data_IF_904867080423
#
_entry.id   IF_904867080423
#
_cell.length_a   1.000
_cell.length_b   1.000
_cell.length_c   1.000
_cell.angle_alpha   90.00
_cell.angle_beta   90.00
_cell.angle_gamma   90.00
#
_symmetry.space_group_name_H-M   'P 1'
#
loop_
_entity.id
_entity.type
_entity.pdbx_description
1 polymer ?
#
# COMPACT_ATOMS: atom_id res chain seq x y z
N UNK A 1 17.04 -28.09 -3.31
CA UNK A 1 15.44 -28.14 -4.52
C UNK A 1 14.96 -26.96 -4.24
N UNK A 2 14.95 -25.60 -3.44
CA UNK A 2 14.32 -24.57 -3.75
C UNK A 2 14.82 -23.78 -5.16
N UNK A 3 15.76 -23.57 -5.54
CA UNK A 3 16.06 -22.89 -6.82
C UNK A 3 15.43 -23.84 -7.52
N UNK A 4 15.64 -25.23 -8.18
CA UNK A 4 14.80 -25.82 -9.11
C UNK A 4 13.46 -25.88 -9.30
N UNK A 5 13.03 -25.73 -8.46
CA UNK A 5 11.95 -25.40 -8.69
C UNK A 5 10.67 -23.68 -8.70
N UNK A 6 12.08 -22.86 -8.31
CA UNK A 6 11.43 -21.37 -8.71
C UNK A 6 12.00 -21.90 -10.65
N UNK A 7 13.24 -22.34 -11.26
CA UNK A 7 13.30 -22.41 -12.23
C UNK A 7 12.17 -22.79 -13.29
N UNK A 8 11.25 -23.96 -12.58
CA UNK A 8 10.39 -24.43 -13.05
C UNK A 8 9.16 -23.84 -13.41
N UNK A 9 9.08 -22.89 -11.97
CA UNK A 9 7.81 -22.27 -11.88
C UNK A 9 7.84 -20.89 -13.25
N UNK A 10 8.95 -20.97 -13.43
CA UNK A 10 9.46 -19.20 -14.15
C UNK A 10 9.13 -20.08 -15.57
N UNK A 11 9.50 -21.00 -15.87
CA UNK A 11 9.84 -22.05 -17.55
C UNK A 11 8.22 -22.07 -17.88
N UNK A 12 7.34 -22.05 -16.52
CA UNK A 12 5.82 -22.16 -16.88
C UNK A 12 4.94 -20.82 -16.81
N UNK A 13 5.61 -19.59 -16.73
CA UNK A 13 5.00 -18.36 -16.67
C UNK A 13 4.50 -18.47 -15.71
N UNK A 14 4.90 -18.93 -14.17
CA UNK A 14 4.47 -18.72 -12.46
C UNK A 14 5.37 -18.25 -11.94
N UNK A 15 5.06 -17.03 -11.10
CA UNK A 15 5.48 -16.84 -9.85
C UNK A 15 5.54 -17.21 -8.52
N UNK A 16 6.48 -17.15 -7.58
CA UNK A 16 6.04 -17.16 -6.36
C UNK A 16 5.96 -16.29 -5.92
N UNK A 17 4.29 -16.22 -4.96
CA UNK A 17 3.48 -15.28 -4.35
C UNK A 17 4.13 -15.46 -2.92
N UNK A 18 4.05 -16.81 -2.51
CA UNK A 18 4.33 -17.16 -1.30
C UNK A 18 4.49 -18.60 -0.82
N UNK A 19 5.66 -18.97 -0.37
CA UNK A 19 6.22 -20.00 0.14
C UNK A 19 5.98 -20.74 1.44
N UNK A 20 5.43 -21.68 1.94
CA UNK A 20 5.60 -22.19 3.79
C UNK A 20 6.07 -23.56 4.09
N UNK A 21 6.58 -23.81 4.88
CA UNK A 21 6.60 -24.64 5.49
C UNK A 21 6.31 -25.17 6.53
N UNK A 22 4.72 -26.09 6.56
CA UNK A 22 3.74 -26.53 7.41
C UNK A 22 3.77 -27.64 8.21
N UNK A 23 4.38 -28.99 7.82
CA UNK A 23 4.19 -30.27 8.16
C UNK A 23 5.67 -30.57 8.46
N UNK A 24 5.50 -30.43 10.17
CA UNK A 24 7.16 -31.45 10.82
C UNK A 24 6.64 -32.83 11.56
N UNK A 25 5.22 -32.85 12.22
CA UNK A 25 4.92 -34.30 12.08
C UNK A 25 3.82 -34.76 11.46
N UNK A 26 3.81 -35.75 10.79
CA UNK A 26 2.67 -35.95 9.83
C UNK A 26 1.77 -36.85 10.11
N UNK A 27 2.06 -37.64 11.84
CA UNK A 27 1.09 -38.23 12.74
C UNK A 27 0.34 -37.65 13.45
N UNK A 28 -0.83 -37.68 13.95
CA UNK A 28 -2.05 -36.62 14.61
C UNK A 28 -1.40 -37.16 16.05
N UNK A 29 -0.60 -36.68 16.80
CA UNK A 29 -0.43 -37.14 18.43
C UNK A 29 -1.77 -35.76 18.90
N UNK A 30 -2.65 -35.85 19.26
CA UNK A 30 -3.30 -34.73 20.40
C UNK A 30 -2.65 -34.04 21.19
N UNK A 31 -2.62 -32.67 20.84
CA UNK A 31 -1.86 -31.61 21.58
C UNK A 31 -0.04 -31.59 21.26
N UNK A 32 0.40 -32.65 20.85
CA UNK A 32 1.97 -32.71 20.56
C UNK A 32 2.13 -32.19 19.02
N UNK A 33 0.91 -32.80 18.51
CA UNK A 33 1.14 -32.76 16.85
C UNK A 33 1.07 -31.07 16.41
N UNK A 34 0.06 -30.39 17.12
CA UNK A 34 -0.17 -29.04 16.99
C UNK A 34 0.85 -28.34 17.38
N UNK A 35 1.52 -28.45 18.46
CA UNK A 35 2.42 -27.76 19.42
C UNK A 35 3.41 -27.76 18.08
N UNK A 36 4.20 -29.17 18.02
CA UNK A 36 5.38 -29.19 17.10
C UNK A 36 5.06 -28.66 15.77
N UNK A 37 3.93 -28.33 15.04
CA UNK A 37 4.32 -28.46 13.90
C UNK A 37 4.74 -26.46 14.01
N UNK A 38 3.50 -25.87 14.74
CA UNK A 38 3.52 -24.85 15.28
C UNK A 38 5.19 -23.98 15.49
N UNK A 39 5.68 -24.83 16.41
CA UNK A 39 7.46 -24.55 16.82
C UNK A 39 7.92 -24.52 15.67
N UNK A 40 7.94 -25.93 14.81
CA UNK A 40 8.94 -25.75 13.49
C UNK A 40 8.70 -25.11 12.58
N UNK A 41 7.49 -24.13 12.28
CA UNK A 41 7.17 -22.89 11.85
C UNK A 41 8.08 -21.75 11.99
N UNK A 42 8.70 -21.62 12.97
CA UNK A 42 10.07 -20.53 13.10
C UNK A 42 10.79 -20.38 11.94
N UNK A 43 11.37 -19.30 11.55
CA UNK A 43 12.51 -19.46 10.21
C UNK A 43 13.87 -20.20 10.31
N UNK A 44 14.34 -20.64 12.39
CA UNK A 44 15.59 -21.20 12.64
C UNK A 44 15.19 -22.98 12.34
N UNK A 45 13.68 -23.35 12.88
CA UNK A 45 13.59 -24.67 12.85
C UNK A 45 12.58 -25.49 11.65
N UNK A 46 12.21 -24.39 10.89
CA UNK A 46 11.60 -25.10 9.52
C UNK A 46 12.31 -25.69 8.55
N UNK A 47 13.66 -25.68 8.86
CA UNK A 47 14.40 -26.97 7.75
C UNK A 47 13.84 -27.93 8.55
N UNK A 48 13.43 -28.53 9.51
CA UNK A 48 12.41 -29.69 9.82
C UNK A 48 11.32 -30.44 9.10
N UNK A 49 10.94 -29.38 8.24
CA UNK A 49 9.24 -29.39 7.79
C UNK A 49 9.41 -30.08 6.57
N UNK A 50 8.54 -31.00 6.97
CA UNK A 50 8.54 -32.13 5.86
C UNK A 50 7.42 -31.77 4.50
N UNK A 51 6.62 -30.67 4.47
CA UNK A 51 6.20 -30.13 3.36
C UNK A 51 6.23 -28.59 3.19
N UNK A 52 6.11 -28.44 1.91
CA UNK A 52 6.37 -26.99 1.66
C UNK A 52 4.75 -26.43 0.62
N UNK A 53 4.18 -25.82 1.44
CA UNK A 53 3.10 -25.28 0.45
C UNK A 53 3.38 -24.32 -0.28
N UNK A 54 3.27 -24.06 -1.30
CA UNK A 54 3.77 -22.38 -2.43
C UNK A 54 2.42 -21.79 -2.86
N UNK A 55 2.46 -20.90 -2.98
CA UNK A 55 0.93 -19.87 -3.70
C UNK A 55 1.57 -19.57 -4.87
N UNK A 56 1.34 -19.78 -6.34
CA UNK A 56 1.95 -19.34 -7.74
C UNK A 56 0.65 -18.60 -8.21
N UNK A 57 1.20 -17.29 -8.65
CA UNK A 57 0.52 -16.71 -9.50
C UNK A 57 1.09 -16.67 -11.28
N UNK A 58 0.05 -16.97 -11.88
CA UNK A 58 0.27 -16.96 -13.48
C UNK A 58 0.73 -15.52 -14.29
N UNK A 59 1.68 -15.52 -14.76
CA UNK A 59 2.70 -14.42 -15.21
C UNK A 59 1.46 -14.04 -16.69
N UNK A 60 0.56 -13.63 -16.51
CA UNK A 60 -0.47 -12.78 -17.92
C UNK A 60 0.72 -11.80 -18.28
N UNK A 61 1.12 -12.36 -18.72
CA UNK A 61 2.89 -11.20 -20.14
C UNK A 61 1.78 -10.82 -20.82
N UNK A 62 0.27 -10.71 -21.37
CA UNK A 62 -0.27 -10.23 -22.83
C UNK A 62 -0.20 -8.89 -22.95
N UNK A 63 0.67 -8.15 -23.64
CA UNK A 63 1.01 -6.92 -24.47
C UNK A 63 -0.69 -6.41 -25.02
N UNK A 64 -1.72 -7.53 -24.72
CA UNK A 64 -2.62 -7.05 -25.74
C UNK A 64 -4.09 -6.40 -25.36
N UNK A 65 -3.79 -6.19 -23.74
CA UNK A 65 -5.23 -5.45 -23.01
C UNK A 65 -4.68 -4.01 -22.34
N UNK A 66 -4.14 -3.38 -23.46
CA UNK A 66 -3.72 -2.29 -22.96
C UNK A 66 -5.41 -1.16 -23.47
N UNK A 67 -6.67 -1.24 -22.52
CA UNK A 67 -7.53 -0.42 -22.40
C UNK A 67 -6.76 0.52 -21.47
N UNK A 68 -6.70 1.36 -21.10
CA UNK A 68 -5.95 2.66 -20.92
C UNK A 68 -6.68 2.80 -19.46
N UNK A 69 -6.07 1.59 -18.29
CA UNK A 69 -6.31 2.00 -16.87
C UNK A 69 -6.52 3.24 -16.16
N UNK A 70 -8.21 3.61 -15.82
CA UNK A 70 -8.09 4.96 -15.38
C UNK A 70 -7.52 4.87 -13.85
N UNK A 71 -6.90 6.04 -13.70
CA UNK A 71 -6.21 6.40 -12.15
C UNK A 71 -7.28 7.05 -11.47
N UNK A 72 -7.36 6.70 -10.09
CA UNK A 72 -7.85 7.25 -8.74
C UNK A 72 -6.92 7.87 -7.99
N UNK A 73 -6.72 9.14 -8.10
CA UNK A 73 -5.98 9.22 -6.48
C UNK A 73 -7.06 10.00 -4.75
N UNK A 74 -6.45 8.91 -3.99
CA UNK A 74 -7.09 9.08 -2.98
C UNK A 74 -6.39 9.85 -2.10
N UNK A 75 -7.10 11.58 -1.60
CA UNK A 75 -6.38 12.54 -0.56
C UNK A 75 -6.89 12.89 0.20
N UNK A 76 -6.34 12.10 1.08
CA UNK A 76 -7.05 12.18 2.76
C UNK A 76 -6.37 13.83 3.11
N UNK A 77 -7.56 14.61 3.46
CA UNK A 77 -7.58 15.86 4.30
C UNK A 77 -7.85 15.94 5.15
N UNK A 78 -7.25 16.90 6.41
CA UNK A 78 -7.47 17.56 7.62
C UNK A 78 -6.90 18.66 7.89
N UNK A 79 -7.24 19.71 7.99
CA UNK A 79 -6.32 21.09 7.71
C UNK A 79 -5.24 21.16 7.22
N UNK A 80 -5.32 20.76 5.89
CA UNK A 80 -4.64 21.09 4.97
C UNK A 80 -4.58 22.55 3.58
N UNK A 81 -5.00 23.96 4.31
CA UNK A 81 -5.93 24.51 2.98
C UNK A 81 -4.91 25.22 2.54
N UNK A 82 -2.76 25.12 3.11
CA UNK A 82 -2.03 25.69 2.33
C UNK A 82 -1.73 24.77 1.64
N UNK A 83 -1.67 22.93 1.80
CA UNK A 83 -1.19 21.93 0.80
C UNK A 83 -1.74 21.84 -0.22
N UNK A 84 -3.28 22.13 -0.11
CA UNK A 84 -4.25 22.52 -1.40
C UNK A 84 -3.96 22.82 -2.39
N UNK A 85 -3.60 24.17 -1.79
CA UNK A 85 -3.24 25.46 -3.06
C UNK A 85 -1.38 24.72 -3.68
N UNK A 86 -0.70 23.69 -3.04
CA UNK A 86 0.69 23.55 -3.73
C UNK A 86 -0.05 22.56 -4.80
N UNK A 87 -1.49 21.92 -5.29
CA UNK A 87 -1.86 20.51 -6.05
C UNK A 87 -2.23 21.19 -7.33
N UNK A 88 -2.17 22.45 -7.42
CA UNK A 88 -2.54 23.20 -9.11
C UNK A 88 -1.54 22.92 -9.55
N UNK A 89 0.00 23.16 -9.14
CA UNK A 89 0.94 23.08 -9.82
C UNK A 89 1.69 21.76 -9.98
N UNK A 90 1.64 20.57 -9.32
CA UNK A 90 1.66 19.19 -9.26
C UNK A 90 0.50 18.47 -10.32
N UNK A 91 -0.87 18.66 -10.20
CA UNK A 91 -1.67 18.57 -11.24
C UNK A 91 -1.43 19.50 -12.68
N UNK A 92 -1.41 20.10 -12.79
CA UNK A 92 -0.87 20.93 -14.10
C UNK A 92 0.68 20.13 -14.79
N UNK A 93 1.24 20.27 -13.92
CA UNK A 93 2.77 19.93 -14.42
C UNK A 93 3.29 18.02 -14.31
N UNK A 94 1.88 17.46 -13.83
CA UNK A 94 1.89 16.05 -14.32
C UNK A 94 0.97 15.54 -15.64
N UNK A 95 -0.09 16.42 -16.11
CA UNK A 95 -0.51 16.68 -17.39
C UNK A 95 -1.20 15.61 -17.83
N UNK A 96 -1.92 14.86 -16.86
CA UNK A 96 -2.58 13.31 -17.23
C UNK A 96 -3.82 13.48 -16.59
N UNK A 97 -4.60 12.82 -16.97
CA UNK A 97 -6.30 12.75 -17.09
C UNK A 97 -6.47 11.73 -16.29
N UNK A 98 -6.10 12.06 -14.72
CA UNK A 98 -6.70 10.90 -13.51
C UNK A 98 -7.50 12.04 -12.91
N UNK A 99 -8.19 11.29 -11.99
CA UNK A 99 -8.92 11.79 -11.13
C UNK A 99 -8.75 11.33 -9.59
N UNK A 100 -9.31 13.01 -9.12
CA UNK A 100 -8.33 13.30 -7.64
C UNK A 100 -9.31 13.70 -6.52
N UNK A 101 -9.61 12.54 -5.61
CA UNK A 101 -11.07 12.51 -4.72
C UNK A 101 -10.11 13.03 -3.35
N UNK A 102 -10.51 14.32 -2.98
CA UNK A 102 -9.94 15.22 -2.34
C UNK A 102 -10.88 14.73 -1.09
N UNK A 103 -10.73 13.85 0.31
CA UNK A 103 -11.61 13.26 1.15
C UNK A 103 -11.32 14.45 2.58
N UNK A 104 -12.51 15.79 2.70
CA UNK A 104 -12.27 16.30 3.78
C UNK A 104 -12.83 16.02 5.32
N UNK A 105 -11.80 15.44 5.81
CA UNK A 105 -12.06 14.87 7.39
C UNK A 105 -12.64 15.71 8.55
N UNK A 106 -13.85 16.67 8.54
CA UNK A 106 -14.21 17.90 9.08
C UNK A 106 -12.72 18.87 9.87
N UNK A 107 -12.10 19.28 8.50
CA UNK A 107 -11.05 20.78 8.66
C UNK A 107 -12.11 21.73 9.19
N UNK A 108 -10.96 22.74 10.01
CA UNK A 108 -11.54 23.61 10.85
C UNK A 108 -10.45 24.86 10.49
N UNK A 109 -9.81 24.99 9.17
CA UNK A 109 -9.29 26.02 8.42
C UNK A 109 -10.27 25.95 6.86
N UNK A 110 -9.75 26.64 5.84
CA UNK A 110 -10.08 26.82 4.48
C UNK A 110 -9.94 25.39 4.12
N UNK A 111 -9.81 24.02 4.46
CA UNK A 111 -9.62 23.03 3.24
C UNK A 111 -10.43 23.04 2.60
N UNK A 112 -11.95 23.05 2.87
CA UNK A 112 -13.06 22.91 2.25
C UNK A 112 -13.29 23.74 0.97
N UNK A 113 -12.93 24.78 1.15
CA UNK A 113 -13.27 25.86 0.38
C UNK A 113 -11.52 25.96 -0.56
N UNK A 114 -10.39 26.01 -0.30
CA UNK A 114 -9.20 25.53 -1.31
C UNK A 114 -9.45 24.36 -2.32
N UNK A 115 -10.32 23.30 -1.86
CA UNK A 115 -10.76 22.47 -2.34
C UNK A 115 -11.77 22.61 -3.86
N UNK A 116 -12.25 23.27 -3.30
CA UNK A 116 -13.48 23.70 -4.24
C UNK A 116 -13.25 25.09 -5.37
N UNK A 117 -12.35 25.62 -4.83
CA UNK A 117 -11.44 26.86 -5.48
C UNK A 117 -10.38 26.00 -6.75
N UNK A 118 -9.33 24.94 -6.26
CA UNK A 118 -9.08 23.50 -7.42
C UNK A 118 -9.86 23.78 -8.41
N UNK A 119 -11.19 22.67 -7.52
CA UNK A 119 -11.86 22.41 -8.79
C UNK A 119 -12.13 23.32 -9.95
N UNK A 120 -12.35 24.24 -9.97
CA UNK A 120 -12.93 25.67 -10.61
C UNK A 120 -11.53 26.24 -11.60
N UNK A 121 -10.90 25.97 -10.85
CA UNK A 121 -9.37 26.29 -12.09
C UNK A 121 -8.92 25.05 -12.78
N UNK A 122 -9.45 23.84 -12.12
CA UNK A 122 -9.26 22.69 -13.34
C UNK A 122 -9.87 22.20 -13.51
N UNK A 123 -10.94 22.93 -14.75
CA UNK A 123 -12.06 21.93 -14.76
C UNK A 123 -12.47 20.61 -15.82
N UNK A 124 -11.05 21.02 -16.94
CA UNK A 124 -10.53 19.35 -17.37
C UNK A 124 -9.86 18.48 -16.64
N UNK A 125 -9.85 18.35 -15.55
CA UNK A 125 -9.17 17.43 -14.36
C UNK A 125 -10.62 17.02 -14.12
N UNK A 126 -10.47 16.06 -13.52
CA UNK A 126 -11.45 15.17 -12.64
C UNK A 126 -11.41 15.43 -11.28
N UNK A 127 -11.75 16.22 -10.06
CA UNK A 127 -11.52 16.90 -9.20
C UNK A 127 -13.16 16.65 -8.29
N UNK A 128 -13.07 16.03 -7.28
CA UNK A 128 -14.23 15.62 -7.15
C UNK A 128 -13.43 15.46 -5.33
N UNK A 129 -14.65 16.38 -4.46
CA UNK A 129 -14.30 16.26 -3.36
C UNK A 129 -15.49 15.28 -2.74
N UNK A 130 -15.54 14.69 -1.49
CA UNK A 130 -16.05 13.85 -0.40
C UNK A 130 -15.80 14.36 0.90
N UNK A 131 -16.79 14.45 1.58
CA UNK A 131 -17.00 14.52 3.17
C UNK A 131 -16.38 13.34 3.54
N UNK A 132 -15.50 13.20 4.55
CA UNK A 132 -14.50 12.11 5.56
C UNK A 132 -15.41 11.90 6.64
N UNK A 133 -15.70 10.78 7.05
CA UNK A 133 -16.51 10.59 8.27
C UNK A 133 -16.26 11.26 9.77
N UNK A 134 -15.06 11.72 9.83
CA UNK A 134 -14.57 12.49 10.90
C UNK A 134 -14.39 11.90 12.07
N UNK A 135 -13.57 10.41 12.12
CA UNK A 135 -13.30 9.29 12.53
C UNK A 135 -11.93 9.20 12.75
N UNK A 136 -11.51 8.84 11.63
CA UNK A 136 -9.78 8.72 11.58
C UNK A 136 -9.28 8.86 9.76
N UNK A 137 -8.25 8.80 9.23
CA UNK A 137 -7.53 8.90 7.85
C UNK A 137 -7.70 7.45 7.38
N UNK A 138 -7.91 6.01 7.83
CA UNK A 138 -8.04 5.31 7.52
C UNK A 138 -9.32 5.37 6.75
N UNK A 139 -10.39 5.92 7.68
CA UNK A 139 -12.15 5.37 7.70
C UNK A 139 -12.13 6.92 6.23
N UNK A 140 -11.39 7.70 6.53
CA UNK A 140 -11.51 8.80 5.15
C UNK A 140 -11.14 8.17 3.66
N UNK A 141 -10.09 7.48 3.92
CA UNK A 141 -9.38 6.65 2.46
C UNK A 141 -10.37 5.83 2.27
N UNK A 142 -10.60 4.91 3.16
CA UNK A 142 -11.48 3.50 2.98
C UNK A 142 -12.96 4.29 1.80
N UNK A 143 -13.36 5.22 2.16
CA UNK A 143 -15.11 5.73 1.74
C UNK A 143 -13.80 6.48 0.72
N UNK A 144 -12.96 7.45 0.29
CA UNK A 144 -12.08 7.50 -0.78
C UNK A 144 -12.20 6.74 -1.59
N UNK A 145 -11.34 5.39 -1.75
CA UNK A 145 -11.49 4.34 -2.41
C UNK A 145 -13.41 3.96 -3.00
N UNK A 146 -14.12 3.81 -2.27
CA UNK A 146 -15.48 3.68 -3.27
C UNK A 146 -16.16 4.77 -3.79
N UNK A 147 -15.72 5.93 -3.42
CA UNK A 147 -16.01 6.77 -4.41
C UNK A 147 -15.53 6.65 -6.04
N UNK A 148 -14.22 6.38 -5.97
CA UNK A 148 -12.79 6.22 -7.05
C UNK A 148 -14.04 5.49 -8.19
N UNK A 149 -13.57 6.18 -9.18
CA UNK A 149 -14.09 4.84 -10.40
C UNK A 149 -12.89 4.84 -11.17
N UNK A 150 -11.48 4.96 -11.16
CA UNK A 150 -10.54 3.99 -11.69
C UNK A 150 -10.42 2.82 -11.06
N UNK A 151 -9.81 2.35 -12.14
CA UNK A 151 -9.30 0.58 -12.07
C UNK A 151 -8.17 0.64 -11.09
N UNK A 152 -7.07 1.50 -10.80
CA UNK A 152 -5.98 1.37 -10.16
C UNK A 152 -6.11 3.30 -8.89
N UNK A 153 -5.94 2.66 -7.57
CA UNK A 153 -5.78 3.47 -6.77
C UNK A 153 -4.81 3.76 -6.54
N UNK A 154 -4.64 5.09 -6.16
CA UNK A 154 -3.13 5.53 -5.39
C UNK A 154 -3.69 6.47 -4.18
N UNK A 155 -3.10 6.04 -3.24
CA UNK A 155 -3.39 6.83 -2.18
C UNK A 155 -2.43 7.57 -1.56
N UNK A 156 -2.51 9.06 -1.65
CA UNK A 156 -1.67 10.14 -1.63
C UNK A 156 -1.77 11.11 -0.57
N UNK A 157 -0.82 10.96 0.50
CA UNK A 157 -0.81 12.17 1.74
C UNK A 157 -1.39 13.37 0.94
N UNK A 158 -1.96 14.36 1.51
CA UNK A 158 -2.48 15.77 1.00
C UNK A 158 -0.54 16.54 1.40
N UNK A 159 0.30 16.24 2.12
CA UNK A 159 1.28 17.02 2.71
C UNK A 159 2.12 17.15 1.69
N UNK A 160 2.54 16.48 0.60
CA UNK A 160 3.34 16.31 -0.86
C UNK A 160 4.76 15.98 -0.40
N UNK A 161 4.52 14.78 0.46
CA UNK A 161 6.15 14.35 0.89
C UNK A 161 7.02 13.36 0.17
N UNK A 162 5.94 13.04 -0.44
CA UNK A 162 6.56 12.36 -2.11
C UNK A 162 6.19 12.72 -3.13
N UNK A 163 7.20 12.49 -4.24
CA UNK A 163 6.93 13.85 -5.59
C UNK A 163 5.91 12.65 -6.50
N UNK A 164 5.33 13.47 -7.43
CA UNK A 164 4.76 12.61 -8.22
C UNK A 164 5.38 12.25 -9.32
N UNK A 165 6.65 12.26 -9.32
CA UNK A 165 7.75 11.23 -10.26
C UNK A 165 7.80 10.17 -9.52
N UNK A 166 7.86 9.96 -8.22
CA UNK A 166 8.16 8.87 -7.57
C UNK A 166 6.75 8.07 -7.53
N UNK A 167 5.43 8.64 -7.67
CA UNK A 167 4.28 7.84 -8.09
C UNK A 167 4.06 7.34 -9.41
N UNK A 168 4.37 8.51 -10.12
CA UNK A 168 4.26 7.86 -11.42
C UNK A 168 5.60 6.64 -12.09
N UNK A 169 6.49 6.52 -11.60
CA UNK A 169 7.52 5.57 -11.53
C UNK A 169 7.18 4.53 -10.44
N UNK A 170 6.10 4.73 -9.56
CA UNK A 170 5.44 3.37 -8.53
C UNK A 170 4.37 2.38 -9.81
N UNK A 171 3.68 3.40 -10.28
CA UNK A 171 2.42 3.40 -11.50
C UNK A 171 3.14 2.71 -12.02
N UNK A 172 3.85 3.04 -13.27
CA UNK A 172 5.16 2.03 -14.12
C UNK A 172 5.38 0.72 -14.02
N UNK A 173 5.40 0.47 -12.34
CA UNK A 173 6.00 -0.74 -11.86
C UNK A 173 4.90 -1.32 -11.69
N UNK A 174 3.49 -1.43 -11.18
CA UNK A 174 2.31 -1.98 -11.22
C UNK A 174 1.95 -2.29 -12.34
N UNK A 175 1.76 -1.41 -13.32
CA UNK A 175 1.27 -1.59 -14.58
C UNK A 175 2.30 -2.42 -15.22
N UNK A 176 3.76 -2.22 -15.44
CA UNK A 176 4.85 -3.41 -16.51
C UNK A 176 5.26 -4.61 -15.85
N UNK A 177 5.02 -4.82 -14.66
CA UNK A 177 5.02 -5.96 -13.72
C UNK A 177 4.09 -6.80 -13.05
N UNK A 178 4.55 -7.98 -12.84
CA UNK A 178 3.26 -8.87 -12.03
C UNK A 178 3.00 -8.43 -10.36
N UNK A 179 3.28 -7.00 -10.00
CA UNK A 179 2.97 -6.27 -9.06
C UNK A 179 1.71 -6.32 -9.00
N UNK A 180 0.79 -6.66 -7.76
CA UNK A 180 -0.36 -6.35 -7.61
C UNK A 180 -0.77 -5.19 -6.14
N UNK A 181 -0.04 -4.65 -5.56
CA UNK A 181 0.48 -3.99 -4.67
C UNK A 181 1.54 -2.89 -4.54
N UNK A 182 1.75 -2.17 -4.53
CA UNK A 182 2.82 -1.36 -4.39
C UNK A 182 2.47 -0.50 -3.14
N UNK A 183 3.82 -0.64 -2.54
CA UNK A 183 3.83 -0.30 -1.09
C UNK A 183 5.24 0.78 -1.20
N UNK A 184 5.16 2.29 -1.31
CA UNK A 184 5.89 2.96 -1.47
C UNK A 184 7.35 2.99 -0.24
N UNK A 185 8.39 2.85 -0.20
CA UNK A 185 9.13 3.39 0.96
C UNK A 185 10.26 4.16 1.17
N UNK A 186 10.41 4.84 2.06
CA UNK A 186 11.28 5.84 2.27
C UNK A 186 12.16 5.49 3.09
N UNK A 187 12.43 4.61 3.07
CA UNK A 187 13.86 3.56 4.18
C UNK A 187 14.99 3.92 3.21
N UNK A 188 14.57 3.49 1.84
CA UNK A 188 16.24 3.15 0.74
C UNK A 188 16.61 4.10 0.94
N UNK A 189 16.21 5.05 0.20
CA UNK A 189 17.05 6.74 -0.06
C UNK A 189 17.42 6.59 1.15
N UNK A 190 18.42 8.11 1.13
CA UNK A 190 19.01 8.99 2.02
C UNK A 190 17.54 9.75 2.26
N UNK A 191 16.99 10.34 3.39
CA UNK A 191 16.16 11.13 3.66
C UNK A 191 16.70 12.55 3.64
N UNK A 192 15.97 13.64 3.29
CA UNK A 192 16.53 14.90 3.15
C UNK A 192 16.02 15.70 4.84
N UNK A 193 17.22 15.90 5.22
CA UNK A 193 17.34 16.58 6.14
C UNK A 193 16.25 17.10 6.81
N UNK A 194 15.53 16.65 7.85
CA UNK A 194 14.17 17.15 8.77
C UNK A 194 13.14 16.07 8.81
N UNK A 195 13.10 15.16 7.41
CA UNK A 195 12.13 14.48 6.92
C UNK A 195 11.63 13.63 7.74
N UNK A 196 12.10 12.80 8.87
CA UNK A 196 11.70 11.72 9.41
C UNK A 196 12.31 12.21 11.20
N UNK A 197 11.54 11.99 11.96
CA UNK A 197 12.00 11.91 13.52
C UNK A 197 12.71 10.83 13.76
N UNK A 198 13.85 10.52 14.69
CA UNK A 198 14.25 9.50 14.95
C UNK A 198 13.38 8.42 15.80
N UNK A 199 12.78 9.09 16.50
CA UNK A 199 11.85 7.82 17.17
C UNK A 199 11.19 7.43 16.00
N UNK A 200 10.41 8.02 14.62
CA UNK A 200 9.42 7.40 13.85
C UNK A 200 10.40 6.58 12.85
N UNK A 201 11.66 7.03 12.71
CA UNK A 201 12.25 6.40 12.18
C UNK A 201 12.84 4.41 12.94
N UNK A 202 12.93 4.30 14.56
CA UNK A 202 12.94 3.64 15.24
C UNK A 202 11.51 2.75 15.11
N UNK A 203 10.70 3.48 15.06
CA UNK A 203 9.12 2.25 15.33
C UNK A 203 8.64 1.67 14.11
N UNK A 204 9.29 2.64 13.42
CA UNK A 204 9.26 1.49 11.92
C UNK A 204 10.23 0.70 11.41
N UNK A 205 11.03 1.06 12.04
CA UNK A 205 12.12 -0.38 11.49
C UNK A 205 11.81 -1.24 12.75
N UNK A 206 10.84 -1.33 13.67
CA UNK A 206 10.86 -2.47 14.18
C UNK A 206 9.81 -3.31 13.64
N UNK A 207 8.47 -2.06 13.47
CA UNK A 207 6.91 -2.70 12.99
C UNK A 207 7.80 -3.19 11.58
N UNK A 208 8.55 -3.01 10.88
CA UNK A 208 8.96 -3.23 9.37
C UNK A 208 9.89 -5.14 9.91
N UNK A 209 10.40 -5.30 10.95
CA UNK A 209 10.88 -6.23 11.08
C UNK A 209 9.95 -7.36 11.48
N UNK A 210 8.90 -7.04 12.45
CA UNK A 210 8.09 -7.80 12.57
C UNK A 210 6.76 -8.10 11.73
N UNK A 211 6.95 -7.58 10.52
CA UNK A 211 6.00 -7.56 9.27
C UNK A 211 6.83 -8.82 8.59
N UNK A 212 7.73 -8.56 8.66
CA UNK A 212 8.67 -8.97 7.68
C UNK A 212 8.95 -10.75 8.24
N UNK A 213 8.48 -10.57 9.27
CA UNK A 213 8.48 -12.11 9.86
C UNK A 213 7.16 -12.44 9.60
N UNK A 214 6.59 -11.63 10.14
CA UNK A 214 4.87 -12.21 9.34
C UNK A 214 4.55 -12.60 8.59
N UNK A 215 5.25 -12.33 7.18
CA UNK A 215 4.79 -12.38 5.72
C UNK A 215 5.95 -13.01 5.14
N UNK A 216 6.67 -13.49 6.20
CA UNK A 216 8.48 -14.41 5.75
C UNK A 216 8.77 -13.26 4.27
N UNK A 217 8.68 -12.36 4.03
CA UNK A 217 9.50 -11.21 2.81
C UNK A 217 9.96 -10.07 3.86
N UNK A 218 10.98 -9.73 3.34
CA UNK A 218 11.02 -8.24 3.57
C UNK A 218 10.42 -7.21 3.08
N UNK A 219 10.43 -6.72 4.25
CA UNK A 219 9.29 -5.01 4.26
C UNK A 219 10.42 -4.20 4.92
N UNK A 220 10.47 -3.18 4.14
CA UNK A 220 11.13 -1.64 5.12
C UNK A 220 10.30 -1.00 5.49
N UNK A 221 9.03 -0.60 5.44
CA UNK A 221 8.19 0.67 5.66
C UNK A 221 6.89 0.00 5.63
N UNK A 222 6.48 0.19 6.37
CA UNK A 222 5.21 0.09 6.80
C UNK A 222 3.83 0.64 7.14
N UNK A 223 4.94 2.13 7.63
CA UNK A 223 3.72 3.57 7.86
C UNK A 223 3.99 4.67 6.41
N UNK A 224 4.51 4.10 5.31
CA UNK A 224 4.37 5.41 3.75
C UNK A 224 2.90 5.04 3.55
N UNK A 225 2.13 6.05 3.85
CA UNK A 225 1.14 6.25 3.49
C UNK A 225 0.58 5.96 2.08
N UNK A 226 2.03 6.13 1.03
CA UNK A 226 1.54 6.32 -0.48
C UNK A 226 1.53 4.75 -0.34
N UNK A 227 0.85 4.42 -1.17
CA UNK A 227 -0.05 2.84 -1.92
C UNK A 227 -0.52 3.04 -3.11
N UNK A 228 -0.53 1.73 -3.75
CA UNK A 228 -0.22 1.26 -4.81
C UNK A 228 -1.38 0.15 -5.34
N UNK A 229 -2.92 0.52 -5.86
CA UNK A 229 -3.39 -1.40 -6.05
C UNK A 229 -4.48 -1.12 -7.24
N UNK A 230 -4.91 -2.29 -7.46
CA UNK A 230 -5.87 -2.64 -8.42
C UNK A 230 -6.99 -2.43 -7.65
N UNK A 231 -7.92 -1.52 -8.17
CA UNK A 231 -9.41 -1.43 -7.05
C UNK A 231 -10.33 -2.36 -7.31
N UNK A 232 -10.02 -3.62 -7.66
CA UNK A 232 -10.70 -4.99 -7.61
C UNK A 232 -9.86 -5.53 -6.39
N UNK A 233 -9.24 -5.42 -5.79
CA UNK A 233 -8.68 -6.40 -4.83
C UNK A 233 -9.05 -5.82 -3.47
N UNK A 234 -9.54 -4.58 -3.27
CA UNK A 234 -9.87 -3.59 -2.09
C UNK A 234 -11.15 -4.43 -2.17
N UNK A 235 -12.52 -4.72 -2.62
CA UNK A 235 -13.26 -5.32 -1.73
C UNK A 235 -13.02 -6.75 -1.03
N UNK A 236 -12.11 -7.12 -1.44
CA UNK A 236 -11.00 -8.65 -0.60
C UNK A 236 -10.60 -8.09 0.34
N UNK A 237 -9.95 -7.11 0.38
CA UNK A 237 -8.86 -6.26 1.82
C UNK A 237 -10.32 -5.95 2.60
N UNK A 238 -11.09 -5.38 2.37
CA UNK A 238 -12.18 -4.50 2.76
C UNK A 238 -12.68 -5.82 4.05
N UNK A 239 -13.09 -6.76 2.99
CA UNK A 239 -13.69 -7.86 4.13
C UNK A 239 -13.16 -8.43 4.65
N UNK A 240 -11.97 -8.33 4.82
CA UNK A 240 -10.91 -9.15 5.86
C UNK A 240 -10.66 -7.87 7.04
N UNK A 241 -10.33 -6.41 6.72
CA UNK A 241 -10.40 -5.49 7.36
C UNK A 241 -11.62 -5.63 8.55
N UNK A 242 -13.04 -5.84 8.33
CA UNK A 242 -13.86 -5.91 9.37
C UNK A 242 -14.08 -6.92 9.97
N UNK A 243 -13.24 -8.14 9.57
CA UNK A 243 -13.19 -9.25 10.88
C UNK A 243 -12.01 -8.53 11.97
N UNK A 244 -11.71 -8.18 11.94
CA UNK A 244 -9.98 -8.16 12.73
C UNK A 244 -10.57 -7.63 14.09
N UNK A 245 -11.48 -6.68 14.12
CA UNK A 245 -11.81 -5.47 15.50
C UNK A 245 -10.69 -4.71 15.69
N UNK A 246 -9.66 -4.88 15.11
CA UNK A 246 -8.92 -3.41 15.63
C UNK A 246 -8.91 -2.46 14.91
N UNK A 247 -8.72 -1.22 14.61
CA UNK A 247 -8.71 0.20 14.22
C UNK A 247 -7.29 0.59 14.09
N UNK A 248 -7.10 0.16 12.74
CA UNK A 248 -5.81 0.79 12.53
C UNK A 248 -5.99 2.63 12.26
N UNK A 249 -5.59 3.53 12.46
CA UNK A 249 -6.34 4.97 12.79
C UNK A 249 -5.99 5.54 11.15
N UNK A 250 -4.31 4.90 10.49
CA UNK A 250 -3.62 5.60 9.60
C UNK A 250 -4.34 4.70 8.50
N UNK A 251 -4.85 3.48 8.69
CA UNK A 251 -4.77 2.18 7.50
C UNK A 251 -3.77 1.35 6.97
N UNK A 252 -2.31 2.26 7.49
CA UNK A 252 -1.16 1.46 6.82
C UNK A 252 -0.88 -0.23 6.93
N UNK A 253 -1.64 -0.80 7.96
CA UNK A 253 -1.11 -1.97 8.71
C UNK A 253 -2.91 -2.68 8.00
N UNK A 254 -3.56 -2.10 7.66
CA UNK A 254 -4.91 -2.57 7.51
C UNK A 254 -4.62 -3.00 6.02
N UNK A 255 -4.20 -2.16 5.11
CA UNK A 255 -4.02 -2.84 3.87
C UNK A 255 -2.86 -3.64 3.23
N UNK A 256 -1.74 -3.70 3.92
CA UNK A 256 -0.37 -4.27 4.07
C UNK A 256 -1.24 -6.07 4.37
N UNK A 257 -1.88 -5.96 5.69
CA UNK A 257 -2.15 -7.22 6.33
C UNK A 257 -3.61 -7.72 5.08
N UNK A 258 -4.52 -6.98 4.50
CA UNK A 258 -5.26 -7.51 3.85
C UNK A 258 -4.18 -7.88 2.60
N UNK A 259 -3.33 -6.86 1.64
CA UNK A 259 -3.07 -7.20 0.98
C UNK A 259 -2.06 -8.47 0.49
N UNK A 260 -1.34 -9.14 2.13
CA UNK A 260 -0.47 -10.18 2.47
C UNK A 260 -1.57 -11.54 2.92
N UNK A 261 -2.81 -11.22 3.31
CA UNK A 261 -3.86 -12.37 3.47
C UNK A 261 -4.38 -12.48 2.44
N UNK A 262 -4.77 -11.98 1.05
CA UNK A 262 -5.39 -11.92 -0.12
C UNK A 262 -4.26 -12.79 -0.95
N UNK A 263 -3.11 -13.08 -0.37
CA UNK A 263 -1.90 -13.35 -1.09
C UNK A 263 -1.63 -12.66 -2.57
N UNK A 264 -1.73 -11.06 -2.42
CA UNK A 264 -1.28 -10.05 -3.26
C UNK A 264 0.10 -10.16 -3.69
N UNK A 265 0.68 -9.40 -4.46
CA UNK A 265 1.61 -9.76 -4.75
C UNK A 265 2.51 -8.58 -4.10
N UNK A 266 3.09 -8.05 -3.07
CA UNK A 266 3.36 -6.64 -2.75
C UNK A 266 4.58 -6.50 -3.02
N UNK A 267 5.07 -5.48 -3.47
CA UNK A 267 6.27 -4.82 -3.89
C UNK A 267 6.85 -3.55 -3.65
N UNK A 268 8.00 -3.58 -3.17
CA UNK A 268 8.59 -2.22 -2.36
C UNK A 268 9.13 -1.44 -2.95
N UNK A 269 8.96 -0.08 -3.38
CA UNK A 269 8.93 1.06 -4.57
C UNK A 269 9.86 2.00 -3.78
N UNK A 270 11.27 2.18 -4.12
CA UNK A 270 11.39 2.97 -3.45
C UNK A 270 11.16 4.83 -3.66
N UNK A 271 11.21 5.83 -2.72
CA UNK A 271 10.48 7.41 -2.85
C UNK A 271 11.39 7.85 -1.78
N UNK A 272 11.24 9.34 -2.79
CA UNK A 272 12.20 10.04 -2.10
C UNK A 272 11.05 10.98 -0.98
N UNK A 273 11.58 10.97 0.56
CA UNK A 273 10.57 11.66 1.54
C UNK A 273 11.16 13.04 1.32
N UNK A 274 10.06 14.01 1.23
CA UNK A 274 10.61 15.37 1.76
C UNK A 274 10.20 15.63 3.42
N UNK A 275 10.62 17.16 3.58
CA UNK A 275 10.48 17.64 4.67
C UNK A 275 8.96 18.10 4.43
N UNK A 276 8.12 18.26 5.21
CA UNK A 276 6.90 18.58 5.23
C UNK A 276 7.02 20.20 5.00
N UNK A 277 6.18 20.66 4.26
CA UNK A 277 6.43 22.39 3.85
C UNK A 277 5.71 23.08 5.37
N UNK A 278 4.71 22.33 5.79
CA UNK A 278 4.24 23.10 7.40
C UNK A 278 4.32 22.22 8.36
N UNK A 279 5.17 22.61 9.29
CA UNK A 279 5.37 21.79 11.32
C UNK A 279 4.36 21.15 11.50
N UNK A 280 3.31 21.87 11.78
CA UNK A 280 2.10 20.69 12.32
C UNK A 280 1.46 19.45 12.11
N UNK A 281 2.09 18.26 12.75
CA UNK A 281 1.47 16.68 12.90
C UNK A 281 0.39 16.95 13.32
N UNK A 282 -0.77 17.18 12.26
CA UNK A 282 -2.44 17.32 12.07
C UNK A 282 -3.15 16.27 12.82
N UNK A 283 -2.69 15.53 13.25
CA UNK A 283 -3.79 13.73 13.87
C UNK A 283 -3.15 13.61 15.13
#
# INVERSE_FOLDING_TARGET
PSSYLNNLYSSCNLEVVRSEKLIALPIYIPLITNFLNRLFRLPLLNIFCLSNVTILKKINRTSSDEEEKKISFIIPCKNEENNIKLFEKEIIENNQSYEYLFGDDNSSDNTDEEIDKLSKKLPDNKIIKYKGPGICKSENVYKGIEHASGDIIIIYDADLTVSFKDIEFSLNILKNTNADFINCTRMIYPQKDGAMKLFNFIGNSFFASLFSLLFKKKITDTLCGTKIFYKNDWNKIKKDISKWGMKDLWGDFDLLIGAYKNNLKITEVPVTYYERKEESTKM
#
